data_IF_446255626869
#
_entry.id   IF_446255626869
#
_cell.length_a   1.000
_cell.length_b   1.000
_cell.length_c   1.000
_cell.angle_alpha   90.00
_cell.angle_beta   90.00
_cell.angle_gamma   90.00
#
_symmetry.space_group_name_H-M   'P 1'
#
loop_
_entity.id
_entity.type
_entity.pdbx_description
1 polymer ?
#
# COMPACT_ATOMS: atom_id res chain seq x y z
N UNK A 1 -9.22 -3.63 -14.98
CA UNK A 1 -10.71 -2.58 -15.98
C UNK A 1 -11.84 -2.65 -14.83
N UNK A 2 -12.55 -3.71 -14.47
CA UNK A 2 -14.08 -3.25 -13.47
C UNK A 2 -13.77 -2.57 -12.45
N UNK A 3 -12.66 -2.91 -11.46
CA UNK A 3 -12.55 -2.38 -10.42
C UNK A 3 -12.34 -0.39 -10.67
N UNK A 4 -11.61 -0.02 -11.67
CA UNK A 4 -11.33 1.07 -12.38
C UNK A 4 -12.60 1.66 -12.98
N UNK A 5 -13.30 1.00 -13.98
CA UNK A 5 -14.58 1.88 -14.34
C UNK A 5 -15.47 1.82 -13.20
N UNK A 6 -15.64 0.73 -11.98
CA UNK A 6 -16.27 1.30 -10.81
C UNK A 6 -16.59 2.59 -10.59
N UNK A 7 -15.12 2.19 -9.90
CA UNK A 7 -14.73 3.70 -9.41
C UNK A 7 -14.86 4.93 -10.18
N UNK A 8 -14.63 4.82 -11.43
CA UNK A 8 -14.88 5.97 -12.25
C UNK A 8 -16.11 6.03 -12.43
N UNK A 9 -17.02 5.23 -12.61
CA UNK A 9 -18.78 5.44 -12.26
C UNK A 9 -18.74 6.01 -10.91
N UNK A 10 -18.26 5.52 -9.97
CA UNK A 10 -18.72 6.28 -8.71
C UNK A 10 -18.26 7.62 -8.20
N UNK A 11 -16.97 7.83 -8.87
CA UNK A 11 -16.26 9.40 -9.12
C UNK A 11 -16.66 10.55 -10.19
N UNK A 12 -17.10 9.67 -11.11
CA UNK A 12 -18.01 10.62 -12.35
C UNK A 12 -19.36 11.04 -12.19
N UNK A 13 -19.75 10.49 -11.59
CA UNK A 13 -21.84 10.14 -11.36
C UNK A 13 -21.73 11.13 -9.98
N UNK A 14 -20.70 10.92 -9.24
CA UNK A 14 -21.02 11.33 -7.83
C UNK A 14 -20.50 12.95 -7.75
N UNK A 15 -22.03 14.06 -7.60
CA UNK A 15 -21.19 15.24 -6.98
C UNK A 15 -20.31 15.39 -5.96
N UNK A 16 -19.92 16.70 -6.02
CA UNK A 16 -18.54 16.54 -5.05
C UNK A 16 -18.70 17.10 -3.52
N UNK A 17 -20.26 17.32 -2.66
CA UNK A 17 -21.02 17.59 -1.80
C UNK A 17 -20.99 15.93 -1.30
N UNK A 18 -21.45 14.95 -2.09
CA UNK A 18 -21.65 13.48 -1.90
C UNK A 18 -20.06 12.65 -1.75
N UNK A 19 -19.08 13.34 -2.52
CA UNK A 19 -17.85 12.58 -2.55
C UNK A 19 -17.28 13.08 -0.75
N UNK A 20 -17.34 14.38 -0.27
CA UNK A 20 -17.37 15.19 0.21
C UNK A 20 -17.60 14.11 2.00
N UNK A 21 -18.99 13.69 1.80
CA UNK A 21 -19.21 13.20 2.83
C UNK A 21 -19.07 12.18 2.79
N UNK A 22 -18.63 11.39 1.91
CA UNK A 22 -17.93 10.07 2.19
C UNK A 22 -16.79 10.03 2.10
N UNK A 23 -16.15 10.95 2.65
CA UNK A 23 -14.26 11.40 2.95
C UNK A 23 -13.55 10.65 1.57
N UNK A 24 -13.91 11.01 0.10
CA UNK A 24 -13.57 10.70 -0.79
C UNK A 24 -13.27 12.04 -1.59
N UNK A 25 -13.24 13.33 -0.68
CA UNK A 25 -12.89 14.43 -1.73
C UNK A 25 -12.84 15.77 -0.32
N UNK A 26 -12.31 16.71 -0.34
CA UNK A 26 -12.44 17.76 0.57
C UNK A 26 -12.33 19.05 -0.57
N UNK A 27 -13.31 19.84 -0.21
CA UNK A 27 -13.61 21.13 -0.92
C UNK A 27 -14.27 21.96 -0.14
N UNK A 28 -14.55 23.09 -0.17
CA UNK A 28 -12.83 23.65 -0.80
C UNK A 28 -12.03 23.50 0.28
N UNK A 29 -10.53 23.78 -0.25
CA UNK A 29 -9.22 23.57 0.43
C UNK A 29 -8.41 24.29 0.05
N UNK A 30 -7.53 24.69 0.31
CA UNK A 30 -6.46 26.21 0.42
C UNK A 30 -4.77 25.71 0.51
N UNK A 31 -4.36 25.86 -0.79
CA UNK A 31 -2.75 25.65 -1.20
C UNK A 31 -2.16 26.03 0.05
N UNK A 32 -1.30 25.93 0.79
CA UNK A 32 0.19 26.51 1.91
C UNK A 32 1.10 26.79 1.41
N UNK A 33 2.13 25.99 1.87
CA UNK A 33 3.21 26.38 2.07
C UNK A 33 3.97 25.15 0.91
N UNK A 34 5.10 25.41 -0.21
CA UNK A 34 5.40 24.55 -0.91
C UNK A 34 6.95 24.53 -0.72
N UNK A 35 7.45 23.17 -0.60
CA UNK A 35 8.80 23.25 -0.28
C UNK A 35 9.24 21.73 -0.55
N UNK A 36 11.02 21.17 -0.35
CA UNK A 36 11.16 20.08 -0.89
C UNK A 36 11.69 19.21 1.10
N UNK A 37 11.00 17.86 0.77
CA UNK A 37 10.86 17.03 2.33
C UNK A 37 12.27 16.32 1.95
N UNK A 38 12.35 15.61 3.05
CA UNK A 38 13.57 14.89 3.13
C UNK A 38 14.60 14.18 2.50
N UNK A 39 12.99 13.70 1.22
CA UNK A 39 13.65 12.90 0.58
C UNK A 39 13.96 13.60 -0.61
N UNK A 40 14.23 14.93 -0.95
CA UNK A 40 14.18 16.02 -1.90
C UNK A 40 13.08 15.76 -3.14
N UNK A 41 11.65 15.53 -2.90
CA UNK A 41 10.57 15.44 -3.38
C UNK A 41 10.04 17.14 -2.84
N UNK A 42 9.22 17.68 -3.91
CA UNK A 42 8.54 19.05 -3.69
C UNK A 42 7.22 18.20 -3.19
N UNK A 43 6.45 18.93 -2.34
CA UNK A 43 5.64 18.93 -1.87
C UNK A 43 4.57 20.40 -1.30
N UNK A 44 3.71 20.15 -1.04
CA UNK A 44 2.95 21.49 -1.03
C UNK A 44 1.91 20.85 0.56
N UNK A 45 1.72 21.99 1.43
CA UNK A 45 0.68 21.81 2.49
C UNK A 45 -0.54 21.81 1.75
N UNK A 46 -1.96 21.03 2.46
CA UNK A 46 -3.03 21.66 2.14
C UNK A 46 -4.07 21.35 3.05
N UNK A 47 -4.62 22.22 3.22
CA UNK A 47 -5.43 22.54 4.35
C UNK A 47 -7.56 22.86 4.12
N UNK A 48 -7.78 22.34 5.18
CA UNK A 48 -9.37 21.78 4.88
C UNK A 48 -10.02 22.86 5.36
N UNK A 49 -10.77 23.94 4.72
CA UNK A 49 -11.62 25.00 4.97
C UNK A 49 -12.69 24.10 5.64
N UNK A 50 -13.36 23.49 4.93
CA UNK A 50 -14.83 23.58 5.51
C UNK A 50 -15.13 21.39 5.50
N UNK A 51 -16.07 21.52 6.55
CA UNK A 51 -16.26 20.04 6.84
C UNK A 51 -15.22 19.36 7.57
N UNK A 52 -14.63 19.76 8.34
CA UNK A 52 -13.22 19.09 9.36
C UNK A 52 -14.34 18.00 10.10
N UNK A 53 -15.58 17.68 10.43
CA UNK A 53 -16.03 16.70 11.30
C UNK A 53 -16.03 15.39 10.93
N UNK A 54 -15.96 15.66 8.88
CA UNK A 54 -16.38 14.01 8.44
C UNK A 54 -15.25 13.42 8.57
N UNK A 55 -14.95 12.11 8.68
CA UNK A 55 -13.81 10.88 8.02
C UNK A 55 -13.14 11.37 7.18
N UNK A 56 -12.15 11.02 6.66
CA UNK A 56 -11.65 10.85 5.55
C UNK A 56 -10.86 9.33 4.82
N UNK A 57 -10.79 9.22 3.49
CA UNK A 57 -9.74 8.30 3.62
C UNK A 57 -8.60 8.16 2.45
N UNK A 58 -8.30 9.59 3.02
CA UNK A 58 -6.78 10.17 2.74
C UNK A 58 -5.51 9.07 3.35
N UNK A 59 -4.92 8.53 2.64
CA UNK A 59 -3.71 7.93 3.73
C UNK A 59 -2.43 8.36 3.31
N UNK A 60 -1.11 7.91 3.35
CA UNK A 60 -0.02 8.07 2.98
C UNK A 60 0.14 6.93 2.00
N UNK A 61 0.59 7.06 1.25
CA UNK A 61 0.72 6.62 -0.74
C UNK A 61 -0.26 6.76 -1.53
N UNK A 62 -1.24 7.01 -0.97
CA UNK A 62 -2.78 7.46 -1.99
C UNK A 62 -2.19 8.33 -3.32
N UNK A 63 -3.39 8.13 -4.01
CA UNK A 63 -2.71 9.18 -5.58
C UNK A 63 -3.84 9.94 -4.74
N UNK A 64 -3.96 10.80 -5.74
CA UNK A 64 -4.60 12.04 -5.55
C UNK A 64 -4.86 12.93 -6.61
N UNK A 65 -6.08 13.75 -7.14
CA UNK A 65 -5.82 14.90 -8.05
C UNK A 65 -6.64 15.84 -7.70
N UNK A 66 -6.35 17.05 -8.55
CA UNK A 66 -7.12 18.94 -7.51
C UNK A 66 -8.19 18.31 -8.75
N UNK A 67 -8.97 19.78 -8.56
CA UNK A 67 -10.09 19.72 -9.35
C UNK A 67 -10.36 21.22 -8.63
N UNK A 68 -11.11 22.00 -10.11
CA UNK A 68 -11.77 23.50 -9.72
C UNK A 68 -12.91 23.75 -10.18
N UNK A 69 -13.57 24.03 -9.29
CA UNK A 69 -15.50 24.29 -9.51
C UNK A 69 -15.49 25.26 -10.06
N UNK A 70 -15.57 25.67 -11.35
CA UNK A 70 -16.64 26.96 -11.32
C UNK A 70 -17.81 27.53 -10.66
N UNK A 71 -18.37 28.46 -10.58
CA UNK A 71 -19.70 29.40 -10.39
C UNK A 71 -20.66 28.77 -10.90
N UNK A 72 -21.13 27.71 -12.14
CA UNK A 72 -21.45 27.21 -12.44
C UNK A 72 -22.15 25.98 -12.15
N UNK A 73 -20.92 24.92 -11.19
CA UNK A 73 -20.76 24.33 -10.83
C UNK A 73 -20.12 22.96 -11.80
N UNK A 74 -19.45 23.39 -12.66
CA UNK A 74 -18.53 22.74 -13.26
C UNK A 74 -17.32 22.41 -13.01
N UNK A 75 -17.00 20.96 -12.95
CA UNK A 75 -16.05 20.71 -12.31
C UNK A 75 -14.52 20.46 -13.09
N UNK A 76 -13.39 21.17 -13.20
CA UNK A 76 -12.70 20.82 -14.21
C UNK A 76 -10.74 20.11 -13.61
N UNK A 77 -10.70 19.23 -14.09
CA UNK A 77 -9.41 18.39 -12.89
C UNK A 77 -7.72 18.76 -13.96
N UNK A 78 -7.34 19.38 -12.67
CA UNK A 78 -6.23 19.14 -13.28
C UNK A 78 -5.44 18.43 -13.75
N UNK A 79 -4.21 18.43 -14.54
CA UNK A 79 -3.99 17.36 -15.86
C UNK A 79 -2.33 16.53 -14.61
N UNK A 80 -2.68 16.42 -13.65
CA UNK A 80 -1.35 15.81 -13.00
C UNK A 80 -2.43 15.02 -11.71
N UNK A 81 -1.37 14.18 -11.61
CA UNK A 81 -1.95 13.17 -10.63
C UNK A 81 -0.63 13.78 -8.94
N UNK A 82 -0.89 14.09 -8.18
CA UNK A 82 0.03 14.02 -6.75
C UNK A 82 -0.06 13.13 -5.42
N UNK A 83 0.62 12.68 -4.59
CA UNK A 83 0.10 11.37 -3.61
C UNK A 83 0.22 11.85 -2.33
N UNK A 84 -0.35 11.38 -1.22
CA UNK A 84 -0.27 11.92 -0.57
C UNK A 84 0.98 10.98 0.78
N UNK A 85 1.73 12.49 1.53
CA UNK A 85 2.92 12.02 2.04
C UNK A 85 2.43 11.83 3.39
N UNK A 86 1.15 12.79 3.84
CA UNK A 86 0.65 13.07 5.02
C UNK A 86 -0.72 13.25 5.10
N UNK A 87 -2.05 13.27 5.97
CA UNK A 87 -3.16 13.63 6.07
C UNK A 87 -3.35 13.15 7.44
N UNK A 88 -3.82 14.27 8.00
CA UNK A 88 -4.56 14.84 9.08
C UNK A 88 -6.36 15.00 8.78
N UNK A 89 -7.08 15.26 10.27
CA UNK A 89 -8.36 15.56 9.84
C UNK A 89 -8.86 17.01 9.31
N UNK A 90 -7.34 18.51 9.21
CA UNK A 90 -7.58 19.29 8.78
C UNK A 90 -6.33 19.89 7.76
N UNK A 91 -5.16 18.83 7.40
CA UNK A 91 -4.66 19.19 6.90
C UNK A 91 -3.42 17.97 6.19
N UNK A 92 -3.42 17.96 5.16
CA UNK A 92 -2.38 16.91 3.78
C UNK A 92 -1.31 17.36 3.66
N UNK A 93 -0.43 17.06 3.59
CA UNK A 93 0.68 17.05 2.59
C UNK A 93 0.81 15.95 1.62
N UNK A 94 0.50 16.83 0.43
CA UNK A 94 1.04 16.04 -1.05
C UNK A 94 1.99 16.41 -1.58
N UNK A 95 2.72 14.97 -2.30
CA UNK A 95 3.93 15.48 -3.23
C UNK A 95 3.28 15.40 -4.38
N UNK A 96 3.94 16.31 -5.30
CA UNK A 96 3.89 17.36 -6.59
C UNK A 96 4.68 16.45 -7.41
N UNK A 97 4.42 16.28 -8.53
CA UNK A 97 5.21 16.11 -9.62
C UNK A 97 6.54 17.12 -10.28
N UNK A 98 5.79 18.40 -10.33
CA UNK A 98 7.20 19.60 -10.40
C UNK A 98 6.44 20.63 -10.00
N UNK A 99 7.49 21.63 -10.03
CA UNK A 99 6.85 23.30 -9.85
C UNK A 99 5.70 23.61 -10.80
N UNK A 100 5.76 23.04 -11.47
CA UNK A 100 4.45 23.86 -12.71
C UNK A 100 3.24 23.46 -11.52
N UNK A 101 3.13 22.35 -10.76
CA UNK A 101 1.69 21.97 -10.05
C UNK A 101 1.11 23.18 -9.12
N UNK A 102 2.46 23.22 -8.82
CA UNK A 102 2.40 24.75 -7.30
C UNK A 102 1.89 25.69 -8.00
N UNK A 103 2.07 26.52 -9.35
CA UNK A 103 1.87 27.73 -9.78
C UNK A 103 0.16 27.57 -10.11
N UNK A 104 -0.22 26.45 -10.73
CA UNK A 104 -1.58 25.80 -10.97
C UNK A 104 -2.59 25.94 -9.96
N UNK A 105 -2.14 25.32 -8.34
CA UNK A 105 -2.38 25.29 -7.29
C UNK A 105 -3.25 26.36 -6.50
N UNK A 106 -1.92 27.88 -6.94
CA UNK A 106 -1.80 28.40 -6.10
C UNK A 106 -2.77 29.95 -6.99
N UNK A 107 -3.29 30.02 -8.03
CA UNK A 107 -3.87 30.36 -9.09
C UNK A 107 -5.55 30.71 -8.74
N UNK A 108 -6.01 29.29 -7.80
CA UNK A 108 -7.70 29.12 -7.98
C UNK A 108 -8.01 29.26 -6.39
N UNK A 109 -9.17 30.25 -6.24
CA UNK A 109 -9.99 30.35 -5.17
C UNK A 109 -11.33 29.08 -4.42
N UNK A 110 -11.09 28.13 -5.48
CA UNK A 110 -12.24 26.83 -5.83
C UNK A 110 -11.70 25.34 -6.20
N UNK A 111 -10.42 25.45 -5.22
CA UNK A 111 -9.64 24.22 -5.27
C UNK A 111 -10.06 23.46 -4.43
N UNK A 112 -10.33 21.93 -5.09
CA UNK A 112 -10.45 20.79 -4.55
C UNK A 112 -9.57 19.61 -4.52
N UNK A 113 -9.37 18.62 -3.43
CA UNK A 113 -9.12 17.25 -4.00
C UNK A 113 -9.17 16.23 -3.91
N UNK A 114 -9.36 15.09 -4.49
CA UNK A 114 -10.25 14.28 -4.60
C UNK A 114 -9.06 12.68 -4.42
N UNK A 115 -9.43 11.53 -3.83
CA UNK A 115 -9.08 10.49 -4.42
C UNK A 115 -9.06 10.08 -5.94
N UNK A 116 -7.60 9.74 -6.05
CA UNK A 116 -7.72 9.35 -7.73
C UNK A 116 -7.32 7.84 -7.97
N UNK A 117 -7.69 6.76 -8.62
CA UNK A 117 -7.98 5.49 -8.82
C UNK A 117 -6.64 5.21 -9.14
N UNK A 118 -5.91 4.25 -8.25
CA UNK A 118 -4.02 3.85 -8.15
C UNK A 118 -4.28 2.63 -9.05
N UNK A 119 -3.86 3.09 -9.88
CA UNK A 119 -3.84 2.32 -11.53
C UNK A 119 -1.86 1.60 -11.24
N UNK A 120 -0.95 2.03 -9.98
CA UNK A 120 0.56 2.04 -9.87
C UNK A 120 0.04 0.46 -9.54
N UNK A 121 0.13 0.34 -8.88
CA UNK A 121 -0.27 -0.92 -8.69
C UNK A 121 -0.83 -2.19 -9.39
N UNK A 122 -1.25 -1.97 -10.15
CA UNK A 122 -1.98 -3.05 -11.37
C UNK A 122 -0.66 -2.89 -12.26
N UNK A 123 -0.72 -2.02 -12.64
CA UNK A 123 0.73 -1.74 -14.08
C UNK A 123 2.00 -2.78 -13.27
N UNK A 124 2.09 -2.45 -12.07
CA UNK A 124 3.51 -3.12 -10.98
C UNK A 124 2.95 -4.69 -11.44
N UNK A 125 1.75 -4.91 -11.37
CA UNK A 125 1.32 -6.29 -10.81
C UNK A 125 1.32 -7.10 -12.53
N UNK A 126 1.15 -6.57 -13.76
CA UNK A 126 1.20 -6.70 -15.27
C UNK A 126 2.43 -6.88 -15.23
N UNK A 127 3.44 -5.63 -15.24
CA UNK A 127 4.64 -6.01 -15.23
C UNK A 127 5.39 -6.78 -14.61
N UNK A 128 5.24 -7.29 -13.54
CA UNK A 128 5.84 -8.61 -12.71
C UNK A 128 5.36 -9.53 -13.52
N UNK A 129 4.06 -9.91 -13.77
CA UNK A 129 3.73 -11.38 -14.35
C UNK A 129 4.21 -11.42 -16.24
N UNK A 130 4.35 -10.37 -16.63
CA UNK A 130 5.02 -10.38 -17.87
C UNK A 130 6.31 -10.79 -17.69
N UNK A 131 7.18 -10.42 -16.65
CA UNK A 131 8.48 -11.09 -16.29
C UNK A 131 8.62 -11.90 -15.76
N UNK A 132 7.76 -12.61 -14.95
CA UNK A 132 7.38 -14.01 -14.60
C UNK A 132 7.33 -15.00 -16.00
N UNK A 133 6.52 -14.55 -16.96
CA UNK A 133 5.96 -14.74 -18.07
C UNK A 133 7.42 -15.23 -18.90
N UNK A 134 8.20 -13.93 -19.20
CA UNK A 134 9.33 -14.16 -19.80
C UNK A 134 10.64 -14.92 -19.60
N UNK A 135 10.53 -15.06 -18.15
CA UNK A 135 11.53 -15.11 -17.57
C UNK A 135 12.56 -16.96 -18.23
N UNK A 136 13.26 -17.13 -18.12
CA UNK A 136 14.24 -18.27 -19.43
C UNK A 136 15.58 -18.84 -18.23
N UNK A 137 15.85 -19.71 -17.60
CA UNK A 137 17.05 -20.78 -17.25
C UNK A 137 17.52 -19.51 -15.67
N UNK A 138 16.24 -19.08 -15.33
CA UNK A 138 16.67 -18.29 -13.66
C UNK A 138 15.79 -18.73 -13.23
N UNK A 139 16.21 -18.02 -11.79
CA UNK A 139 14.98 -18.32 -10.39
C UNK A 139 13.82 -18.02 -10.45
N UNK A 140 13.31 -16.83 -11.61
CA UNK A 140 12.31 -16.63 -11.61
C UNK A 140 11.56 -17.18 -12.44
N UNK A 141 11.72 -18.45 -13.45
CA UNK A 141 11.24 -19.47 -14.44
C UNK A 141 11.00 -20.39 -13.76
N UNK A 142 11.72 -21.14 -12.51
CA UNK A 142 12.06 -22.03 -11.87
C UNK A 142 10.98 -22.46 -10.43
N UNK A 143 10.12 -20.56 -9.77
CA UNK A 143 9.70 -20.40 -8.96
C UNK A 143 7.95 -20.32 -9.76
N UNK A 144 8.45 -19.69 -11.15
CA UNK A 144 7.06 -19.97 -11.63
C UNK A 144 6.45 -21.32 -12.22
N UNK A 145 7.57 -22.39 -12.57
CA UNK A 145 7.22 -23.69 -12.89
C UNK A 145 7.16 -24.60 -11.71
N UNK A 146 6.79 -23.87 -10.24
CA UNK A 146 7.22 -24.39 -8.92
C UNK A 146 5.39 -24.23 -8.94
N UNK A 147 5.32 -23.17 -8.61
CA UNK A 147 3.51 -22.16 -8.48
C UNK A 147 3.02 -22.81 -9.57
N UNK A 148 3.21 -23.18 -11.05
CA UNK A 148 2.24 -24.07 -11.84
C UNK A 148 2.34 -25.43 -12.05
N UNK A 149 2.72 -25.82 -10.72
CA UNK A 149 3.13 -27.35 -10.37
C UNK A 149 3.31 -28.09 -11.81
N UNK A 150 4.39 -27.54 -12.49
CA UNK A 150 5.75 -28.29 -13.81
C UNK A 150 6.56 -29.14 -13.12
N UNK A 151 7.10 -28.51 -11.86
CA UNK A 151 8.08 -28.98 -11.26
C UNK A 151 8.03 -28.53 -9.43
N UNK A 152 8.60 -29.54 -8.67
CA UNK A 152 8.33 -29.83 -7.57
C UNK A 152 9.12 -29.09 -6.79
N UNK A 153 8.77 -28.26 -5.51
CA UNK A 153 9.68 -27.44 -4.62
C UNK A 153 10.30 -28.61 -4.20
N UNK A 154 11.47 -27.55 -3.86
CA UNK A 154 12.39 -28.39 -2.97
C UNK A 154 12.66 -28.13 -1.07
N UNK A 155 13.05 -29.25 -0.76
CA UNK A 155 12.98 -29.10 0.96
C UNK A 155 14.63 -29.27 1.44
N UNK A 156 14.57 -28.76 2.19
CA UNK A 156 15.79 -28.99 3.42
C UNK A 156 15.25 -29.73 4.72
N UNK A 157 16.28 -30.99 5.09
CA UNK A 157 16.24 -31.38 6.16
C UNK A 157 16.46 -30.82 7.14
N UNK A 158 15.65 -30.57 8.12
CA UNK A 158 16.12 -29.70 9.18
C UNK A 158 15.12 -30.65 10.53
N UNK A 159 16.24 -30.72 12.23
CA UNK A 159 15.08 -30.89 13.24
C UNK A 159 14.30 -30.05 13.81
N UNK A 160 12.83 -30.77 13.69
CA UNK A 160 11.93 -29.82 14.17
C UNK A 160 12.24 -28.83 15.61
N UNK A 161 11.81 -27.94 15.46
CA UNK A 161 11.81 -26.74 16.71
C UNK A 161 10.43 -26.51 17.16
N UNK A 162 10.93 -27.26 18.56
CA UNK A 162 9.85 -26.85 19.41
C UNK A 162 9.09 -25.28 19.76
N UNK A 163 8.05 -24.63 19.80
CA UNK A 163 6.89 -23.63 20.10
C UNK A 163 6.01 -24.09 21.31
N UNK A 164 6.52 -24.00 22.37
CA UNK A 164 5.39 -24.11 23.15
C UNK A 164 4.28 -23.18 23.66
N UNK A 165 4.14 -22.02 22.72
CA UNK A 165 3.27 -21.10 22.60
C UNK A 165 2.31 -20.86 21.93
N UNK A 166 2.97 -22.33 20.84
CA UNK A 166 1.99 -22.20 19.34
C UNK A 166 1.37 -23.39 19.35
N UNK A 167 0.32 -23.56 18.58
CA UNK A 167 -0.70 -24.96 19.00
C UNK A 167 0.10 -25.92 17.52
N UNK A 168 -0.07 -27.47 17.54
CA UNK A 168 0.52 -28.06 16.91
C UNK A 168 0.28 -28.07 15.64
N UNK A 169 -1.04 -27.39 15.37
CA UNK A 169 -0.60 -26.83 14.06
C UNK A 169 -0.16 -25.52 13.25
N UNK A 170 0.00 -24.89 14.09
CA UNK A 170 1.10 -23.44 13.70
C UNK A 170 2.53 -23.89 14.28
N UNK A 171 2.51 -24.85 15.22
CA UNK A 171 4.46 -25.30 15.18
C UNK A 171 4.74 -25.75 14.07
N UNK A 172 3.74 -26.90 13.99
CA UNK A 172 4.10 -27.38 11.83
C UNK A 172 4.17 -26.46 11.37
N UNK A 173 3.44 -25.97 10.56
CA UNK A 173 3.35 -24.32 10.22
C UNK A 173 4.76 -23.91 9.69
N UNK A 174 4.95 -23.75 10.99
CA UNK A 174 6.66 -22.75 11.44
C UNK A 174 7.70 -23.95 10.41
N UNK A 175 7.65 -25.36 10.95
CA UNK A 175 8.75 -26.03 10.49
C UNK A 175 8.59 -26.32 9.53
N UNK A 176 7.27 -26.42 8.76
CA UNK A 176 7.18 -26.45 7.02
C UNK A 176 8.08 -25.20 6.49
N UNK A 177 7.66 -24.21 7.01
CA UNK A 177 8.45 -23.01 6.13
C UNK A 177 9.62 -22.68 6.11
N UNK A 178 10.27 -23.16 7.77
CA UNK A 178 12.22 -23.51 7.44
C UNK A 178 12.34 -24.44 6.69
N UNK A 179 11.75 -25.63 6.77
CA UNK A 179 12.62 -26.68 5.99
C UNK A 179 12.52 -26.23 4.30
N UNK A 180 11.36 -25.25 3.94
CA UNK A 180 10.94 -24.69 2.45
C UNK A 180 12.45 -24.40 1.77
N UNK A 181 12.94 -24.96 0.91
CA UNK A 181 13.79 -24.01 -0.23
C UNK A 181 13.42 -22.97 -1.24
N UNK A 182 11.85 -23.41 -1.72
CA UNK A 182 11.26 -22.62 -2.75
C UNK A 182 10.57 -21.67 -2.43
N UNK A 183 9.30 -22.19 -2.05
CA UNK A 183 7.84 -21.75 -1.89
C UNK A 183 7.16 -22.75 -0.53
N UNK A 184 6.60 -22.24 0.57
CA UNK A 184 5.59 -23.12 1.35
C UNK A 184 4.34 -21.51 1.29
N UNK A 185 3.34 -22.35 0.88
CA UNK A 185 2.13 -21.75 1.09
C UNK A 185 1.20 -21.81 2.86
N UNK A 186 1.12 -20.95 3.64
CA UNK A 186 0.53 -21.02 4.90
C UNK A 186 -0.56 -20.62 4.53
N UNK A 187 -1.78 -21.18 4.45
CA UNK A 187 -3.19 -21.44 4.81
C UNK A 187 -4.24 -21.41 5.61
N UNK A 188 -4.89 -20.48 6.08
CA UNK A 188 -5.53 -21.04 7.33
C UNK A 188 -6.94 -19.55 7.38
N UNK A 189 -8.42 -19.90 7.55
CA UNK A 189 -9.63 -18.95 7.68
C UNK A 189 -9.18 -18.13 9.12
N UNK A 190 -9.92 -16.78 8.42
CA UNK A 190 -9.98 -15.37 9.68
C UNK A 190 -9.96 -16.61 11.30
N UNK A 191 -9.20 -15.67 11.98
CA UNK A 191 -8.89 -15.95 13.57
C UNK A 191 -8.03 -17.12 13.83
N UNK A 192 -7.33 -18.22 12.78
CA UNK A 192 -6.62 -19.06 13.13
C UNK A 192 -5.36 -18.74 13.34
N UNK A 193 -4.88 -17.86 13.51
CA UNK A 193 -3.73 -16.79 14.51
C UNK A 193 -2.33 -17.46 13.09
N UNK A 194 -2.88 -17.24 11.78
CA UNK A 194 -1.73 -16.81 10.67
C UNK A 194 -1.35 -15.83 11.02
N UNK A 195 -1.00 -14.59 11.32
CA UNK A 195 -0.17 -13.92 11.50
C UNK A 195 0.82 -14.03 12.62
N UNK A 196 0.27 -14.71 13.81
CA UNK A 196 1.11 -15.28 14.81
C UNK A 196 2.12 -16.44 14.21
N UNK A 197 1.82 -17.40 13.52
CA UNK A 197 2.47 -17.78 12.76
C UNK A 197 3.22 -17.64 11.90
N UNK A 198 2.99 -16.34 11.14
CA UNK A 198 3.96 -15.67 9.92
C UNK A 198 5.17 -14.80 10.94
N UNK A 199 4.82 -14.59 12.16
CA UNK A 199 5.43 -13.97 12.97
C UNK A 199 6.75 -14.59 13.54
N UNK A 200 6.39 -15.92 13.82
CA UNK A 200 7.36 -16.78 14.44
C UNK A 200 7.84 -17.22 13.45
N UNK A 201 7.71 -17.96 12.20
CA UNK A 201 8.31 -18.16 10.61
C UNK A 201 9.21 -17.02 10.65
N UNK A 202 9.05 -15.68 10.44
CA UNK A 202 10.06 -14.66 9.95
C UNK A 202 10.88 -14.39 11.08
N UNK A 203 10.61 -14.94 12.50
CA UNK A 203 11.47 -14.49 13.80
C UNK A 203 12.79 -15.72 13.75
N UNK A 204 12.06 -16.81 13.48
CA UNK A 204 13.49 -18.57 13.05
C UNK A 204 14.07 -18.12 11.90
N UNK A 205 12.94 -17.51 10.87
CA UNK A 205 14.29 -17.01 9.51
C UNK A 205 14.92 -16.33 9.61
N UNK A 206 15.13 -15.14 10.67
CA UNK A 206 16.29 -13.94 11.02
C UNK A 206 17.43 -14.77 11.31
N UNK A 207 16.81 -15.83 12.27
CA UNK A 207 18.27 -16.66 13.12
C UNK A 207 19.13 -17.62 11.59
N UNK A 208 18.54 -17.75 10.93
CA UNK A 208 19.12 -18.32 9.38
C UNK A 208 19.48 -18.07 8.80
N UNK A 209 19.07 -17.07 8.07
CA UNK A 209 19.03 -16.01 7.23
C UNK A 209 19.33 -14.78 7.01
N UNK A 210 20.35 -13.94 6.46
CA UNK A 210 20.94 -13.04 6.72
C UNK A 210 19.94 -11.34 6.55
N UNK A 211 18.74 -11.98 5.37
CA UNK A 211 18.37 -10.77 5.26
C UNK A 211 16.20 -11.43 5.18
N UNK A 212 15.49 -10.65 5.38
CA UNK A 212 14.06 -11.05 5.02
C UNK A 212 13.39 -10.00 4.71
N UNK A 213 12.55 -10.33 3.19
CA UNK A 213 11.88 -9.53 3.23
C UNK A 213 10.39 -9.48 3.38
N UNK A 214 9.50 -8.65 3.93
CA UNK A 214 8.42 -9.22 4.25
C UNK A 214 7.42 -7.74 3.40
N UNK A 215 6.40 -8.57 2.79
CA UNK A 215 5.83 -7.57 1.70
C UNK A 215 4.12 -7.82 2.31
N UNK A 216 2.95 -6.85 1.93
CA UNK A 216 1.61 -7.00 2.51
C UNK A 216 1.13 -5.97 1.44
N UNK A 217 -0.24 -6.46 1.48
CA UNK A 217 -1.20 -5.41 0.32
C UNK A 217 -1.18 -3.89 1.00
N UNK A 218 -1.42 -3.83 2.10
CA UNK A 218 -1.62 -2.44 3.01
C UNK A 218 -0.33 -1.92 4.06
N UNK A 219 0.64 -0.75 4.20
CA UNK A 219 1.02 -0.18 5.19
C UNK A 219 0.54 -0.83 6.33
N UNK A 220 -0.50 -0.79 7.07
CA UNK A 220 -0.65 -0.94 8.24
C UNK A 220 -0.61 -2.60 8.34
N UNK A 221 -0.92 -3.95 7.57
CA UNK A 221 -0.65 -4.93 7.77
C UNK A 221 1.16 -4.91 7.81
N UNK A 222 1.83 -4.62 7.21
CA UNK A 222 3.14 -4.37 7.33
C UNK A 222 3.85 -4.21 8.13
N UNK A 223 3.83 -3.03 9.04
CA UNK A 223 3.07 -2.77 10.47
C UNK A 223 3.17 -3.22 11.39
N UNK A 224 2.14 -3.98 10.90
CA UNK A 224 1.35 -4.54 12.18
C UNK A 224 2.61 -6.28 12.32
N UNK A 225 2.71 -6.47 11.16
CA UNK A 225 3.79 -7.78 11.41
C UNK A 225 5.13 -7.46 11.76
N UNK A 226 5.63 -6.41 11.32
CA UNK A 226 6.70 -5.32 11.84
C UNK A 226 6.94 -4.77 13.62
N UNK A 227 6.24 -4.55 13.54
CA UNK A 227 5.74 -4.75 15.41
C UNK A 227 6.39 -5.61 16.15
N UNK A 228 5.54 -6.65 16.02
CA UNK A 228 5.41 -7.92 17.05
C UNK A 228 7.08 -8.55 16.84
N UNK A 229 7.54 -8.98 15.71
CA UNK A 229 9.11 -9.62 15.99
C UNK A 229 9.90 -8.78 17.29
N UNK A 230 9.51 -7.56 16.73
CA UNK A 230 10.61 -6.47 17.85
C UNK A 230 10.29 -6.42 19.66
N UNK A 231 8.72 -7.14 19.60
CA UNK A 231 8.56 -7.10 21.14
C UNK A 231 9.04 -8.44 21.59
N UNK A 232 9.33 -9.68 21.25
CA UNK A 232 10.21 -10.91 21.36
C UNK A 232 11.17 -10.65 21.68
N UNK A 233 11.80 -9.85 20.81
CA UNK A 233 13.33 -9.38 20.35
C UNK A 233 13.73 -7.81 21.30
N UNK A 234 14.28 -7.69 21.73
CA UNK A 234 15.14 -6.45 22.07
C UNK A 234 16.47 -6.27 20.56
N UNK A 235 15.57 -6.50 19.63
CA UNK A 235 16.41 -5.75 18.51
C UNK A 235 16.64 -4.92 18.43
N UNK A 236 17.86 -4.07 19.27
CA UNK A 236 18.64 -3.18 18.19
C UNK A 236 18.58 -2.68 16.96
N UNK A 237 17.79 -1.84 16.21
CA UNK A 237 17.78 -1.38 15.02
C UNK A 237 19.55 -0.98 14.62
#
# INVERSE_FOLDING_TARGET
EYEKEEFKRQTETMGIARKVKRGLCWYPVSPGRSYYNSLNQLVIDITRTENKEIEHSFEFGRPVCFFHQSFDGKVKYMNFIATVSYADEERMVVVLPGAGAVIELQADSSLGIQLYFDETSYRTMFEALEDAIRAKGNRLSELRDILLGTQNPGFRELYPVRFPWLNSTQETAVNKVLCTRDVAIVHGPPGTGKTTTLVEAIYETLHREPQVLVCAQSNTAVDWISEKPVSYTHLTL
#
